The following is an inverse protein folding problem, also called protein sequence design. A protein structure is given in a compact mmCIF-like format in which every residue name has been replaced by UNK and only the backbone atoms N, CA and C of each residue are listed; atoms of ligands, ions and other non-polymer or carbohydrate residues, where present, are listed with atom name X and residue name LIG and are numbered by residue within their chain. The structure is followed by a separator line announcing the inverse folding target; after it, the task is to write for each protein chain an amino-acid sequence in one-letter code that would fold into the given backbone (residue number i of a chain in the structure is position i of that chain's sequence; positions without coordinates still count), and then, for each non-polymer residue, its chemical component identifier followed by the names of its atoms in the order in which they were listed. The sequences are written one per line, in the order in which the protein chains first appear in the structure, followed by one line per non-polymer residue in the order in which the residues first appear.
data_IF_023898824702
#
_entry.id   IF_023898824702
#
_cell.length_a   1.000
_cell.length_b   1.000
_cell.length_c   1.000
_cell.angle_alpha   90.00
_cell.angle_beta   90.00
_cell.angle_gamma   90.00
#
_symmetry.space_group_name_H-M   'P 1'
#
loop_
_entity.id
_entity.type
_entity.pdbx_description
1 polymer ?
#
# COMPACT_ATOMS: atom_id res chain seq x y z
N UNK A 1 -0.83 -47.96 -16.92
CA UNK A 1 0.58 -47.32 -15.85
C UNK A 1 1.28 -46.64 -15.97
N UNK A 2 0.17 -45.72 -15.16
CA UNK A 2 0.87 -44.50 -15.33
C UNK A 2 1.51 -44.31 -13.92
N UNK A 3 3.48 -43.46 -14.29
CA UNK A 3 4.03 -43.61 -12.53
C UNK A 3 3.84 -42.35 -11.93
N UNK A 4 3.20 -42.45 -10.87
CA UNK A 4 3.00 -41.26 -10.35
C UNK A 4 4.43 -40.69 -9.27
N UNK A 5 4.35 -39.39 -10.08
CA UNK A 5 6.23 -38.68 -9.44
C UNK A 5 6.22 -38.62 -7.95
N UNK A 6 7.73 -39.13 -7.57
CA UNK A 6 8.18 -39.63 -6.46
C UNK A 6 7.89 -38.46 -5.61
N UNK A 7 7.23 -38.49 -4.35
CA UNK A 7 7.09 -37.65 -3.19
C UNK A 7 8.22 -36.65 -2.98
N UNK A 8 9.11 -37.29 -3.40
CA UNK A 8 10.44 -36.85 -2.75
C UNK A 8 11.56 -35.83 -2.93
N UNK A 9 10.73 -35.32 -4.26
CA UNK A 9 11.14 -33.75 -4.82
C UNK A 9 10.46 -32.83 -4.44
N UNK A 10 9.17 -32.94 -3.88
CA UNK A 10 8.53 -31.67 -2.83
C UNK A 10 8.80 -31.23 -2.23
N UNK A 11 9.61 -32.43 -0.96
CA UNK A 11 9.84 -31.99 -0.11
C UNK A 11 11.39 -31.32 0.45
N UNK A 12 11.86 -31.82 -1.17
CA UNK A 12 13.57 -30.89 -0.80
C UNK A 12 13.35 -29.11 -1.24
N UNK A 13 12.49 -29.44 -2.33
CA UNK A 13 11.62 -28.01 -2.98
C UNK A 13 11.65 -26.76 -1.55
N UNK A 14 10.56 -27.57 -0.73
CA UNK A 14 10.00 -27.03 0.32
C UNK A 14 11.01 -26.69 1.38
N UNK A 15 11.99 -27.23 1.84
CA UNK A 15 12.80 -27.20 2.71
C UNK A 15 13.88 -25.89 2.25
N UNK A 16 13.91 -25.67 0.74
CA UNK A 16 15.00 -24.62 0.15
C UNK A 16 14.12 -23.20 0.51
N UNK A 17 12.53 -23.17 0.81
CA UNK A 17 11.85 -21.86 0.09
C UNK A 17 11.82 -21.40 1.43
N UNK A 18 11.35 -22.25 2.69
CA UNK A 18 10.94 -21.52 4.07
C UNK A 18 12.13 -20.66 4.75
N UNK A 19 13.16 -20.99 4.69
CA UNK A 19 14.20 -20.11 4.99
C UNK A 19 14.63 -18.67 4.38
N UNK A 20 14.30 -18.42 3.38
CA UNK A 20 14.21 -17.82 1.73
C UNK A 20 13.18 -16.63 2.47
N UNK A 21 11.57 -17.34 2.60
CA UNK A 21 10.59 -16.76 3.07
C UNK A 21 10.45 -15.97 4.34
N UNK A 22 11.16 -16.42 5.22
CA UNK A 22 11.42 -16.03 6.64
C UNK A 22 12.20 -15.18 6.43
N UNK A 23 13.49 -14.82 6.12
CA UNK A 23 14.31 -14.08 5.75
C UNK A 23 14.05 -12.51 5.17
N UNK A 24 13.38 -12.86 3.86
CA UNK A 24 12.29 -12.24 3.46
C UNK A 24 11.28 -11.34 4.59
N UNK A 25 10.71 -11.93 4.87
CA UNK A 25 9.68 -11.67 6.17
C UNK A 25 10.42 -10.25 6.54
N UNK A 26 11.99 -10.90 7.44
CA UNK A 26 12.34 -9.88 8.54
C UNK A 26 12.51 -8.69 7.67
N UNK A 27 12.94 -8.75 6.23
CA UNK A 27 13.27 -7.25 5.68
C UNK A 27 12.35 -6.51 5.56
N UNK A 28 11.09 -7.17 5.06
CA UNK A 28 9.96 -6.48 5.16
C UNK A 28 9.17 -5.58 6.60
N UNK A 29 9.58 -6.34 7.42
CA UNK A 29 9.46 -5.63 9.18
C UNK A 29 10.43 -4.43 9.28
N UNK A 30 11.54 -4.78 8.68
CA UNK A 30 12.24 -3.73 9.33
C UNK A 30 12.42 -2.95 8.07
N UNK A 31 12.06 -3.11 6.98
CA UNK A 31 11.35 -1.92 6.34
C UNK A 31 10.21 -1.08 6.94
N UNK A 32 9.24 -1.69 7.20
CA UNK A 32 7.92 -1.33 8.10
C UNK A 32 8.27 -0.18 8.97
N UNK A 33 9.07 -1.47 10.23
CA UNK A 33 8.70 -0.16 11.30
C UNK A 33 10.03 0.55 11.28
N UNK A 34 11.10 0.67 9.95
CA UNK A 34 11.96 1.70 9.85
C UNK A 34 10.89 3.08 9.75
N UNK A 35 9.98 2.91 8.54
CA UNK A 35 9.14 3.50 7.89
C UNK A 35 8.24 4.43 9.32
N UNK A 36 8.31 3.16 10.04
CA UNK A 36 6.93 3.41 11.41
C UNK A 36 7.58 4.74 11.84
N UNK A 37 8.84 4.43 12.71
CA UNK A 37 9.62 4.92 13.64
C UNK A 37 9.94 6.83 13.11
N UNK A 38 10.58 6.14 11.86
CA UNK A 38 11.38 7.63 11.20
C UNK A 38 9.86 8.37 10.55
N UNK A 39 9.31 8.05 10.53
CA UNK A 39 7.52 8.53 10.01
C UNK A 39 7.40 9.26 10.70
N UNK A 40 6.99 8.78 12.46
CA UNK A 40 6.22 9.74 13.47
C UNK A 40 7.29 10.63 13.97
N UNK A 41 8.83 10.47 14.08
CA UNK A 41 9.38 11.91 14.14
C UNK A 41 9.24 12.84 13.08
N UNK A 42 9.14 12.53 11.59
CA UNK A 42 9.25 13.34 10.82
C UNK A 42 7.87 14.14 10.78
N UNK A 43 6.77 13.35 11.20
CA UNK A 43 5.42 14.14 11.05
C UNK A 43 5.55 14.78 12.44
N UNK A 44 5.91 14.64 13.51
CA UNK A 44 6.08 15.63 15.00
C UNK A 44 6.67 16.49 14.38
N UNK A 45 7.83 16.49 13.61
CA UNK A 45 8.33 17.80 13.05
C UNK A 45 7.49 18.60 12.11
N UNK A 46 6.93 17.70 11.25
CA UNK A 46 6.25 18.53 10.35
C UNK A 46 4.70 19.55 10.95
N UNK A 47 4.40 18.80 12.10
CA UNK A 47 3.32 19.37 12.69
C UNK A 47 3.58 20.49 13.58
N UNK A 48 4.69 20.92 13.74
CA UNK A 48 5.63 22.00 14.49
C UNK A 48 4.96 23.33 13.66
N UNK A 49 5.97 22.58 12.27
CA UNK A 49 6.11 23.83 11.32
C UNK A 49 5.25 24.32 10.71
N UNK A 50 3.79 23.12 10.27
CA UNK A 50 2.67 23.04 9.62
C UNK A 50 1.80 23.82 10.23
N UNK A 51 0.52 24.52 9.75
CA UNK A 51 -0.84 24.74 10.35
C UNK A 51 -1.67 23.35 10.40
N UNK A 52 -2.65 23.32 11.46
CA UNK A 52 -3.57 21.95 11.19
C UNK A 52 -4.41 22.42 10.27
N UNK A 53 -4.88 23.24 9.39
CA UNK A 53 -5.52 23.39 8.10
C UNK A 53 -4.89 22.81 7.36
N UNK A 54 -3.35 22.48 6.98
CA UNK A 54 -2.76 21.67 5.93
C UNK A 54 -3.27 20.22 5.75
N UNK A 55 -2.91 19.55 7.51
CA UNK A 55 -3.10 18.07 7.35
C UNK A 55 -4.92 17.86 7.47
N UNK A 56 -5.66 18.74 7.62
CA UNK A 56 -7.11 18.57 7.32
C UNK A 56 -7.08 19.02 5.85
N UNK A 57 -6.58 19.56 4.89
CA UNK A 57 -6.58 19.72 3.51
C UNK A 57 -6.19 17.84 2.76
N UNK A 58 -5.12 17.74 3.29
CA UNK A 58 -4.73 16.43 3.31
C UNK A 58 -5.50 15.07 3.34
N UNK A 59 -6.07 15.45 4.50
CA UNK A 59 -6.63 14.09 5.06
C UNK A 59 -8.40 13.83 4.27
N UNK A 60 -8.88 15.22 4.07
CA UNK A 60 -9.78 15.39 3.13
C UNK A 60 -9.28 15.12 1.58
N UNK A 61 -8.90 15.46 1.19
CA UNK A 61 -8.21 15.01 -0.27
C UNK A 61 -7.90 13.71 -0.38
N UNK A 62 -6.94 12.91 0.81
CA UNK A 62 -7.05 11.46 0.63
C UNK A 62 -8.30 10.22 0.97
N UNK A 63 -9.22 10.81 1.31
CA UNK A 63 -10.74 10.37 1.18
C UNK A 63 -11.44 10.36 -0.36
N UNK A 64 -11.36 11.72 -0.72
CA UNK A 64 -12.15 12.09 -1.77
C UNK A 64 -11.53 10.83 -3.03
N UNK A 65 -9.63 10.90 -2.62
CA UNK A 65 -8.88 10.18 -3.26
C UNK A 65 -8.87 8.64 -3.35
N UNK A 66 -9.40 8.39 -2.48
CA UNK A 66 -9.87 6.71 -2.14
C UNK A 66 -10.97 6.77 -2.88
N UNK A 67 -12.31 7.26 -2.90
CA UNK A 67 -13.09 7.30 -3.65
C UNK A 67 -12.81 7.15 -5.01
N UNK A 68 -12.13 7.90 -5.93
CA UNK A 68 -11.73 8.33 -7.16
C UNK A 68 -10.59 6.82 -7.85
N UNK A 69 -9.77 6.76 -6.80
CA UNK A 69 -8.62 5.90 -7.23
C UNK A 69 -9.41 4.73 -7.68
N UNK A 70 -9.16 3.94 -8.80
CA UNK A 70 -9.56 2.40 -9.32
C UNK A 70 -8.44 1.70 -8.91
N UNK A 71 -7.13 2.02 -8.73
CA UNK A 71 -5.88 1.01 -9.08
C UNK A 71 -6.13 -0.15 -7.81
N UNK A 72 -6.06 0.46 -6.57
CA UNK A 72 -6.44 -0.66 -5.66
C UNK A 72 -8.00 -1.23 -5.54
N UNK A 73 -8.56 -0.58 -6.23
CA UNK A 73 -10.25 -1.13 -6.73
C UNK A 73 -10.06 -2.83 -7.48
N UNK A 74 -9.06 -2.16 -8.41
CA UNK A 74 -8.67 -3.11 -9.41
C UNK A 74 -8.47 -4.60 -8.66
N UNK A 75 -7.66 -4.93 -8.37
CA UNK A 75 -7.37 -5.87 -7.47
C UNK A 75 -6.14 -6.56 -8.72
N UNK A 76 -6.19 -6.05 -9.33
CA UNK A 76 -5.23 -6.67 -10.23
C UNK A 76 -3.32 -6.91 -9.94
N UNK A 77 -3.19 -6.40 -8.74
CA UNK A 77 -2.01 -6.98 -8.13
C UNK A 77 -1.98 -8.41 -7.48
N UNK A 78 -2.82 -8.17 -7.06
CA UNK A 78 -3.00 -9.83 -6.17
C UNK A 78 -3.32 -11.06 -6.88
N UNK A 79 -4.28 -10.48 -8.16
CA UNK A 79 -4.15 -11.19 -9.44
C UNK A 79 -3.33 -11.92 -10.00
N UNK A 80 -2.27 -10.58 -10.44
CA UNK A 80 -1.06 -10.69 -11.03
C UNK A 80 -0.34 -12.24 -10.35
N UNK A 81 -0.22 -11.83 -8.85
CA UNK A 81 0.18 -12.52 -8.12
C UNK A 81 0.35 -14.21 -8.02
N UNK A 82 -0.96 -14.10 -8.36
CA UNK A 82 -1.55 -15.71 -8.32
C UNK A 82 -1.32 -16.63 -9.26
N UNK A 83 -0.83 -16.05 -10.88
CA UNK A 83 -0.66 -16.70 -11.94
C UNK A 83 0.14 -17.60 -11.83
N UNK A 84 0.63 -19.25 -12.33
CA UNK A 84 1.46 -19.44 -12.03
C UNK A 84 2.77 -19.23 -12.81
N UNK A 85 2.69 -18.93 -14.43
CA UNK A 85 3.74 -18.52 -15.17
C UNK A 85 4.01 -17.54 -15.74
N UNK A 86 5.25 -16.86 -15.74
CA UNK A 86 5.26 -15.63 -16.06
C UNK A 86 5.71 -15.04 -17.82
N UNK A 87 4.64 -14.67 -18.38
CA UNK A 87 5.09 -14.22 -19.55
C UNK A 87 5.25 -12.97 -19.87
N UNK A 88 5.59 -12.47 -20.89
CA UNK A 88 5.24 -10.81 -21.69
C UNK A 88 4.41 -10.49 -21.25
N UNK A 89 3.40 -10.84 -22.08
CA UNK A 89 1.71 -10.92 -22.31
C UNK A 89 1.16 -10.56 -20.61
N UNK A 90 1.40 -11.16 -19.55
CA UNK A 90 0.93 -11.01 -18.13
C UNK A 90 1.86 -9.76 -18.00
N UNK A 91 3.55 -9.63 -17.72
CA UNK A 91 4.38 -8.04 -17.44
C UNK A 91 3.41 -7.28 -18.07
N UNK A 92 3.02 -7.17 -19.20
CA UNK A 92 2.67 -5.94 -20.41
C UNK A 92 1.11 -5.46 -20.07
N UNK A 93 0.40 -6.81 -20.07
CA UNK A 93 -1.05 -6.59 -19.93
C UNK A 93 -0.94 -5.68 -17.87
N UNK A 94 -0.60 -6.57 -17.39
CA UNK A 94 -0.31 -5.88 -15.69
C UNK A 94 -0.17 -4.42 -16.15
N UNK A 95 1.23 -4.02 -16.67
CA UNK A 95 1.44 -2.98 -16.65
C UNK A 95 0.45 -1.68 -17.80
N UNK A 96 -0.26 -2.53 -18.26
CA UNK A 96 -1.31 -1.60 -18.97
C UNK A 96 -2.06 -1.15 -18.81
N UNK A 97 -3.35 -2.47 -17.75
CA UNK A 97 -4.25 -2.18 -17.10
C UNK A 97 -4.05 -0.91 -15.24
N UNK A 98 -2.95 -1.16 -14.73
CA UNK A 98 -2.76 -0.50 -13.77
C UNK A 98 -2.14 1.10 -14.14
N UNK A 99 -0.83 1.23 -15.47
CA UNK A 99 -1.29 2.59 -15.62
C UNK A 99 -2.42 3.22 -16.53
N UNK A 100 -3.75 2.32 -17.51
CA UNK A 100 -5.06 2.77 -17.64
C UNK A 100 -5.71 3.04 -16.33
N UNK A 101 -5.80 2.34 -15.19
CA UNK A 101 -6.46 2.55 -14.32
C UNK A 101 -5.98 3.81 -13.49
N UNK A 102 -4.69 4.27 -13.04
CA UNK A 102 -3.95 5.06 -13.02
C UNK A 102 -4.40 6.62 -13.75
N UNK A 103 -4.24 6.26 -14.74
CA UNK A 103 -4.47 7.66 -15.61
C UNK A 103 -5.91 7.60 -15.81
N UNK A 104 -6.60 6.76 -15.84
CA UNK A 104 -8.41 7.24 -15.58
C UNK A 104 -9.00 7.50 -14.65
N UNK A 105 -8.07 7.60 -13.42
CA UNK A 105 -7.85 7.84 -12.02
C UNK A 105 -7.90 9.48 -11.96
N UNK A 106 -6.84 10.43 -12.59
CA UNK A 106 -6.33 11.42 -12.96
C UNK A 106 -7.17 12.14 -13.60
N UNK A 107 -8.00 11.39 -14.81
CA UNK A 107 -9.01 12.25 -15.86
C UNK A 107 -10.43 12.42 -14.64
N UNK A 108 -10.46 11.36 -13.51
CA UNK A 108 -11.94 11.35 -12.81
C UNK A 108 -11.49 12.46 -12.02
N UNK A 109 -10.34 12.54 -11.32
CA UNK A 109 -9.65 13.68 -10.71
C UNK A 109 -10.15 15.01 -10.80
N UNK A 110 -9.44 15.27 -12.34
CA UNK A 110 -9.65 16.28 -13.01
C UNK A 110 -11.11 16.73 -12.68
N UNK A 111 -11.63 16.10 -13.72
CA UNK A 111 -13.58 16.06 -13.65
C UNK A 111 -14.38 16.40 -12.35
N UNK A 112 -13.37 15.76 -11.29
CA UNK A 112 -14.36 16.42 -9.82
C UNK A 112 -13.84 17.81 -9.58
N UNK A 113 -12.86 18.31 -10.04
CA UNK A 113 -13.18 19.51 -9.33
C UNK A 113 -13.49 20.30 -9.93
N UNK A 114 -14.31 20.65 -10.60
CA UNK A 114 -15.43 21.94 -10.76
C UNK A 114 -16.81 21.35 -10.11
N UNK A 115 -16.47 20.31 -9.45
CA UNK A 115 -18.38 19.29 -8.66
C UNK A 115 -17.37 19.89 -7.59
N UNK A 116 -16.43 19.55 -6.98
CA UNK A 116 -16.22 20.07 -5.85
C UNK A 116 -15.97 21.20 -5.50
N UNK A 117 -15.89 22.51 -5.96
CA UNK A 117 -16.39 23.52 -6.07
C UNK A 117 -17.63 23.98 -5.79
N UNK A 118 -18.24 23.61 -6.75
CA UNK A 118 -19.87 23.03 -7.11
C UNK A 118 -20.41 23.62 -5.33
N UNK A 119 -19.81 22.23 -4.60
CA UNK A 119 -20.23 21.59 -3.35
C UNK A 119 -19.74 22.42 -2.08
N UNK A 120 -18.91 23.65 -2.60
CA UNK A 120 -18.50 24.72 -1.89
C UNK A 120 -16.61 24.48 -1.23
N UNK A 121 -16.17 23.30 -1.75
CA UNK A 121 -15.07 22.85 -1.36
C UNK A 121 -13.91 24.05 -1.43
N UNK A 122 -12.61 24.05 -0.46
CA UNK A 122 -11.73 24.47 -0.72
C UNK A 122 -10.90 24.28 -2.35
N UNK A 123 -10.47 25.28 -2.93
CA UNK A 123 -9.61 25.13 -3.87
C UNK A 123 -8.48 24.56 -3.90
N UNK A 124 -8.09 24.39 -2.52
CA UNK A 124 -6.78 23.33 -2.23
C UNK A 124 -7.33 22.14 -2.08
N UNK A 125 -8.04 21.57 -1.31
CA UNK A 125 -8.83 20.32 -1.66
C UNK A 125 -8.41 20.12 -3.12
N UNK A 126 -9.99 20.56 -3.91
CA UNK A 126 -9.50 20.67 -5.32
C UNK A 126 -8.03 20.02 -6.01
N UNK A 127 -7.45 20.85 -5.56
CA UNK A 127 -5.91 20.57 -6.09
C UNK A 127 -5.11 19.65 -5.89
N UNK A 128 -5.19 19.25 -4.48
CA UNK A 128 -4.90 18.41 -3.53
C UNK A 128 -4.98 17.01 -4.17
N UNK A 129 -6.46 16.84 -4.57
CA UNK A 129 -7.13 15.62 -4.61
C UNK A 129 -6.22 15.07 -6.69
N UNK A 130 -6.15 16.46 -7.16
CA UNK A 130 -5.62 16.31 -8.42
C UNK A 130 -4.12 15.94 -8.26
N UNK A 131 -3.73 16.57 -7.59
CA UNK A 131 -1.69 16.15 -7.37
C UNK A 131 -1.37 15.02 -6.97
N UNK A 132 -2.74 14.47 -5.50
CA UNK A 132 -2.39 12.54 -5.44
C UNK A 132 -3.22 11.86 -6.50
N UNK A 133 -3.42 12.27 -7.29
CA UNK A 133 -4.08 11.54 -8.32
C UNK A 133 -3.02 11.37 -9.64
N UNK A 134 -1.87 12.36 -9.56
CA UNK A 134 -0.92 12.53 -10.48
C UNK A 134 0.06 11.56 -9.99
N UNK A 135 0.40 11.70 -8.32
CA UNK A 135 1.17 10.60 -7.83
C UNK A 135 0.45 9.19 -8.03
N UNK A 136 -0.37 9.04 -8.20
CA UNK A 136 -1.03 7.58 -8.35
C UNK A 136 -0.94 7.00 -9.95
N UNK A 137 -0.15 8.30 -10.73
CA UNK A 137 0.22 7.67 -11.87
C UNK A 137 1.12 6.84 -12.39
N UNK A 138 2.28 7.18 -10.93
CA UNK A 138 3.75 7.09 -11.00
C UNK A 138 3.72 5.98 -10.31
N UNK A 139 2.63 5.64 -9.20
CA UNK A 139 2.28 4.30 -8.25
C UNK A 139 1.87 3.40 -9.36
N UNK A 140 1.29 3.40 -10.10
CA UNK A 140 0.87 2.52 -11.45
C UNK A 140 2.12 1.64 -12.26
N UNK A 141 2.73 2.82 -12.17
CA UNK A 141 4.22 2.40 -13.12
C UNK A 141 4.96 1.68 -12.39
N UNK A 142 5.27 2.08 -11.23
CA UNK A 142 6.05 1.40 -9.74
C UNK A 142 5.19 0.11 -9.74
N UNK A 143 3.94 -0.19 -9.52
CA UNK A 143 3.34 -1.33 -8.73
C UNK A 143 3.87 -2.41 -9.75
N UNK A 144 3.87 -2.02 -11.04
CA UNK A 144 4.41 -3.78 -12.00
C UNK A 144 5.72 -4.03 -11.42
N UNK A 145 6.61 -3.11 -11.16
CA UNK A 145 8.51 -3.06 -10.94
C UNK A 145 8.52 -4.24 -9.57
N UNK A 146 7.04 -3.23 -8.56
CA UNK A 146 7.45 -4.09 -7.02
C UNK A 146 6.49 -5.42 -6.99
N UNK A 147 5.72 -5.38 -8.14
CA UNK A 147 5.06 -7.03 -7.93
C UNK A 147 5.80 -8.05 -8.25
N UNK A 148 6.81 -7.31 -9.28
CA UNK A 148 7.54 -8.07 -9.96
C UNK A 148 8.85 -8.87 -9.37
N UNK A 149 9.46 -8.17 -8.25
CA UNK A 149 10.27 -8.30 -7.41
C UNK A 149 9.74 -9.16 -6.10
N UNK A 150 8.24 -8.98 -5.90
CA UNK A 150 7.59 -9.34 -4.85
C UNK A 150 7.73 -11.08 -5.32
N UNK A 151 7.18 -11.63 -6.01
CA UNK A 151 6.76 -12.62 -6.67
C UNK A 151 8.49 -13.46 -6.88
N UNK A 152 9.36 -12.87 -7.12
CA UNK A 152 10.55 -13.62 -7.01
C UNK A 152 11.30 -13.79 -5.93
N UNK A 153 10.43 -13.21 -4.86
CA UNK A 153 10.66 -13.02 -3.51
C UNK A 153 12.02 -12.54 -3.03
N UNK A 154 12.41 -11.30 -4.04
CA UNK A 154 12.85 -10.60 -3.77
C UNK A 154 13.01 -9.31 -2.57
N UNK A 155 12.57 -9.58 -1.61
CA UNK A 155 11.72 -9.00 -0.20
C UNK A 155 12.83 -7.52 -0.22
N UNK A 156 14.32 -8.39 0.17
CA UNK A 156 15.18 -7.77 0.71
C UNK A 156 15.44 -6.05 -0.43
N UNK A 157 15.41 -6.72 -1.44
CA UNK A 157 15.78 -5.79 -2.68
C UNK A 157 14.27 -4.23 -2.81
N UNK A 158 13.48 -5.01 -2.90
CA UNK A 158 12.34 -4.02 -2.57
C UNK A 158 12.25 -3.22 -1.27
N UNK A 159 12.62 -4.14 -0.06
CA UNK A 159 12.97 -3.09 0.83
C UNK A 159 14.23 -2.38 1.42
N UNK A 160 15.42 -2.52 0.65
CA UNK A 160 16.09 -1.77 0.68
C UNK A 160 15.97 -0.54 -0.08
N UNK A 161 15.30 -0.50 -0.74
CA UNK A 161 14.73 1.03 -1.97
C UNK A 161 13.71 1.34 -0.88
N UNK A 162 12.76 1.00 -0.26
CA UNK A 162 11.85 1.48 0.65
C UNK A 162 12.50 2.06 1.85
N UNK A 163 13.29 1.22 2.60
CA UNK A 163 14.08 2.34 3.57
C UNK A 163 14.77 3.53 3.32
N UNK A 164 15.44 3.42 2.39
CA UNK A 164 16.64 4.71 1.51
C UNK A 164 15.28 6.04 1.07
N UNK A 165 14.06 5.43 0.37
CA UNK A 165 13.39 6.60 -0.23
C UNK A 165 12.42 6.83 0.66
N UNK A 166 11.87 6.36 1.88
CA UNK A 166 11.29 7.18 2.17
C UNK A 166 11.63 8.38 3.25
N UNK A 167 13.20 8.07 3.86
CA UNK A 167 13.88 9.53 4.52
C UNK A 167 14.13 10.37 3.62
N UNK A 168 14.65 9.98 2.66
CA UNK A 168 14.87 11.22 1.44
C UNK A 168 13.75 11.51 1.30
N UNK A 169 12.45 11.12 0.86
CA UNK A 169 11.27 11.90 0.66
C UNK A 169 10.49 13.11 1.58
N UNK A 170 11.63 13.09 2.76
CA UNK A 170 10.97 14.24 3.50
C UNK A 170 11.69 15.69 3.48
N UNK A 171 12.76 15.59 2.70
CA UNK A 171 14.08 16.62 2.52
C UNK A 171 13.36 17.53 1.98
N UNK A 172 12.39 17.15 0.54
CA UNK A 172 11.88 18.36 -0.31
C UNK A 172 10.17 18.87 1.11
N UNK A 173 9.75 18.02 1.76
CA UNK A 173 8.89 17.98 2.39
C UNK A 173 9.15 19.13 3.37
N UNK A 174 10.18 18.94 4.47
CA UNK A 174 10.55 19.77 5.41
C UNK A 174 11.18 21.30 4.60
N UNK A 175 12.22 21.13 3.54
CA UNK A 175 12.71 22.47 2.46
C UNK A 175 10.99 23.29 2.67
N UNK A 176 10.56 22.89 1.69
CA UNK A 176 8.92 23.71 1.26
C UNK A 176 8.11 23.99 2.87
N UNK A 177 8.36 22.95 3.42
CA UNK A 177 7.53 23.40 4.89
C UNK A 177 7.98 24.92 5.90
N UNK A 178 9.49 25.30 5.70
CA UNK A 178 9.74 26.04 5.92
C UNK A 178 9.74 27.19 5.20
N UNK A 179 9.96 27.15 3.85
CA UNK A 179 9.58 28.18 3.19
C UNK A 179 7.94 28.81 3.17
N UNK A 180 6.54 27.79 3.60
CA UNK A 180 5.46 28.28 3.92
C UNK A 180 4.77 27.77 2.72
N UNK A 181 5.30 26.73 2.22
CA UNK A 181 4.42 26.11 0.87
C UNK A 181 3.14 25.25 1.31
N UNK A 182 2.73 25.16 2.89
CA UNK A 182 1.57 24.48 3.72
C UNK A 182 1.09 22.94 3.17
N UNK A 183 0.38 22.87 2.82
CA UNK A 183 -0.05 21.48 2.56
C UNK A 183 0.50 20.92 1.01
N UNK A 184 1.41 21.67 0.15
CA UNK A 184 1.65 21.32 -0.59
C UNK A 184 3.19 20.73 -0.40
N UNK A 185 3.69 20.66 0.73
CA UNK A 185 4.84 20.48 1.67
C UNK A 185 4.80 18.59 1.69
N UNK A 186 3.49 18.06 2.20
CA UNK A 186 2.73 17.16 2.09
C UNK A 186 2.72 16.04 1.37
N UNK A 187 2.24 16.50 -0.40
CA UNK A 187 2.35 16.54 -1.59
C UNK A 187 3.56 16.50 -2.18
N UNK A 188 3.98 17.31 -1.54
CA UNK A 188 5.79 16.95 -1.99
C UNK A 188 6.56 15.73 -1.63
N UNK A 189 6.26 15.50 -0.31
CA UNK A 189 6.77 14.27 0.38
C UNK A 189 6.11 12.78 0.02
N UNK A 190 4.83 12.53 -0.18
CA UNK A 190 4.12 11.82 -0.93
C UNK A 190 5.00 11.62 -2.63
N UNK A 191 5.07 12.51 -3.05
CA UNK A 191 5.46 12.68 -4.79
C UNK A 191 6.62 12.24 -4.73
N UNK A 192 7.68 13.03 -3.94
CA UNK A 192 8.98 12.37 -3.74
C UNK A 192 9.25 11.06 -3.72
N UNK A 193 8.60 10.50 -2.48
CA UNK A 193 8.19 9.15 -2.17
C UNK A 193 8.29 8.18 -3.25
N UNK A 194 6.93 8.26 -4.36
CA UNK A 194 6.69 7.54 -5.30
C UNK A 194 7.54 7.80 -6.25
N UNK A 195 8.07 8.79 -6.66
CA UNK A 195 9.01 8.85 -7.84
C UNK A 195 10.48 8.26 -7.27
N UNK A 196 11.04 8.39 -6.19
CA UNK A 196 12.07 7.57 -5.40
C UNK A 196 11.70 6.16 -5.71
N UNK A 197 10.62 5.94 -5.21
CA UNK A 197 9.98 4.06 -5.17
C UNK A 197 10.08 3.54 -6.87
N UNK A 198 9.59 4.50 -7.98
CA UNK A 198 9.22 4.17 -8.91
C UNK A 198 10.73 3.91 -9.48
N UNK A 199 11.93 4.91 -9.51
CA UNK A 199 12.89 4.74 -10.10
C UNK A 199 13.94 3.78 -9.05
N UNK A 200 13.85 3.47 -8.00
CA UNK A 200 14.47 2.27 -7.36
C UNK A 200 13.85 1.10 -7.68
N UNK A 201 12.92 0.75 -7.83
CA UNK A 201 12.17 -0.60 -7.89
C UNK A 201 12.09 -0.96 -9.55
N UNK A 202 12.39 -0.09 -10.55
CA UNK A 202 12.67 -0.45 -11.88
C UNK A 202 14.17 -0.82 -11.75
N UNK A 203 15.07 0.18 -11.07
CA UNK A 203 16.86 -0.05 -11.47
C UNK A 203 16.70 -1.39 -10.78
N UNK A 204 16.00 -1.95 -9.55
CA UNK A 204 15.95 -3.21 -8.93
C UNK A 204 15.79 -3.95 -9.77
N UNK A 205 14.10 -4.15 -10.14
CA UNK A 205 14.05 -5.41 -11.49
C UNK A 205 15.11 -5.18 -12.33
N UNK A 206 15.55 -4.54 -13.19
CA UNK A 206 16.07 -4.37 -14.18
C UNK A 206 17.62 -4.89 -13.51
N UNK A 207 18.24 -4.77 -13.04
CA UNK A 207 19.37 -5.68 -12.84
C UNK A 207 19.00 -6.62 -11.63
N UNK A 208 18.00 -7.28 -11.26
CA UNK A 208 17.68 -8.64 -10.60
C UNK A 208 17.35 -9.54 -11.23
N UNK A 209 16.60 -8.95 -12.17
CA UNK A 209 15.24 -10.06 -13.02
C UNK A 209 15.45 -9.67 -14.75
N UNK A 210 16.70 -10.16 -15.09
CA UNK A 210 17.23 -10.24 -16.38
C UNK A 210 16.57 -10.71 -17.62
N UNK A 211 16.08 -12.18 -16.43
CA UNK A 211 15.35 -12.89 -18.02
C UNK A 211 13.56 -12.62 -18.07
N UNK A 212 13.36 -11.53 -17.63
CA UNK A 212 11.79 -10.86 -17.60
C UNK A 212 11.96 -9.84 -18.61
N UNK A 213 13.00 -9.12 -18.87
CA UNK A 213 13.16 -8.31 -19.61
C UNK A 213 13.80 -8.83 -21.04
N UNK A 214 13.89 -9.91 -21.43
CA UNK A 214 13.88 -10.77 -22.80
C UNK A 214 12.42 -11.09 -22.61
N UNK A 215 11.35 -11.08 -21.90
CA UNK A 215 10.39 -11.52 -22.67
C UNK A 215 9.99 -10.24 -23.23
N UNK A 216 9.14 -10.50 -24.44
CA UNK A 216 7.99 -9.90 -25.28
C UNK A 216 6.99 -9.11 -24.77
N UNK A 217 6.88 -7.88 -24.14
CA UNK A 217 5.93 -7.16 -23.53
C UNK A 217 4.68 -6.45 -24.09
N UNK A 218 3.58 -7.44 -24.28
CA UNK A 218 2.70 -7.31 -25.28
C UNK A 218 1.41 -6.83 -24.34
N UNK A 219 0.55 -6.52 -24.55
CA UNK A 219 -1.32 -6.44 -23.95
C UNK A 219 -1.77 -7.80 -24.31
N UNK A 220 -2.38 -8.57 -24.05
CA UNK A 220 -3.48 -9.84 -24.83
C UNK A 220 -5.00 -9.65 -23.35
N UNK A 221 -5.79 -9.58 -24.29
CA UNK A 221 -7.29 -9.29 -23.70
C UNK A 221 -7.51 -10.72 -22.76
N UNK A 222 -7.35 -11.17 -23.38
CA UNK A 222 -8.03 -12.98 -22.15
C UNK A 222 -6.80 -12.48 -21.06
N UNK A 223 -5.74 -12.33 -20.80
CA UNK A 223 -5.12 -12.09 -19.55
C UNK A 223 -5.75 -10.89 -18.90
N UNK A 224 -6.15 -9.77 -19.95
CA UNK A 224 -6.81 -8.33 -18.92
C UNK A 224 -8.28 -8.99 -18.60
N UNK A 225 -8.78 -9.94 -19.59
CA UNK A 225 -10.36 -10.40 -18.75
C UNK A 225 -10.02 -11.39 -17.60
N UNK A 226 -9.03 -12.23 -17.75
CA UNK A 226 -8.76 -12.88 -16.27
C UNK A 226 -8.16 -11.95 -15.35
N UNK A 227 -6.89 -11.61 -14.84
CA UNK A 227 -6.83 -10.45 -14.30
C UNK A 227 -8.19 -9.74 -13.20
N UNK A 228 -8.71 -8.67 -14.59
CA UNK A 228 -10.11 -8.28 -13.96
C UNK A 228 -10.87 -8.49 -13.40
N UNK A 229 -11.71 -9.85 -13.98
CA UNK A 229 -12.60 -10.78 -13.12
C UNK A 229 -12.20 -10.98 -11.70
N UNK A 230 -11.11 -11.76 -11.49
CA UNK A 230 -10.76 -11.37 -9.95
C UNK A 230 -10.32 -10.41 -9.09
N UNK A 231 -9.85 -9.33 -9.92
CA UNK A 231 -9.57 -8.11 -9.20
C UNK A 231 -10.85 -7.65 -8.65
N UNK A 232 -11.76 -7.34 -9.52
CA UNK A 232 -12.95 -6.93 -9.26
C UNK A 232 -13.94 -7.22 -7.33
N UNK A 233 -13.54 -8.64 -7.42
CA UNK A 233 -13.68 -9.11 -5.80
C UNK A 233 -13.53 -8.80 -4.93
N UNK A 234 -12.22 -8.75 -5.55
CA UNK A 234 -11.15 -8.37 -4.28
C UNK A 234 -10.94 -6.56 -3.73
N UNK A 235 -11.62 -5.86 -5.30
CA UNK A 235 -11.54 -4.50 -5.51
C UNK A 235 -12.68 -3.66 -4.64
N UNK A 236 -13.55 -4.80 -4.73
CA UNK A 236 -14.94 -4.34 -3.90
C UNK A 236 -14.77 -4.60 -1.93
N UNK A 237 -14.30 -5.97 -1.78
CA UNK A 237 -13.87 -5.87 -0.29
C UNK A 237 -12.81 -4.73 -0.01
N UNK A 238 -11.89 -4.57 -1.05
CA UNK A 238 -11.07 -3.42 -0.86
C UNK A 238 -11.91 -1.64 -0.38
N UNK A 239 -12.58 -1.53 -1.42
CA UNK A 239 -14.05 -0.35 -1.58
C UNK A 239 -14.02 -0.14 -0.27
N UNK A 240 -15.38 -1.13 0.42
CA UNK A 240 -15.72 -1.16 1.45
C UNK A 240 -14.73 -1.15 2.62
N UNK A 241 -13.90 -1.75 3.07
CA UNK A 241 -12.95 -1.68 3.93
C UNK A 241 -12.52 -0.43 4.12
N UNK A 242 -11.73 0.78 2.92
CA UNK A 242 -11.83 2.25 2.98
C UNK A 242 -12.52 3.01 2.90
N UNK A 243 -13.82 2.77 2.53
CA UNK A 243 -15.26 3.20 3.24
C UNK A 243 -14.88 3.09 4.38
N UNK A 244 -15.28 2.24 4.88
CA UNK A 244 -15.29 2.46 6.66
C UNK A 244 -14.26 3.00 7.34
N UNK A 245 -12.79 2.78 6.97
CA UNK A 245 -11.72 3.41 7.55
C UNK A 245 -11.32 4.94 7.24
N UNK A 246 -12.08 5.85 6.52
CA UNK A 246 -12.34 7.11 6.35
C UNK A 246 -13.38 8.02 6.17
N UNK A 247 -14.78 7.28 6.11
CA UNK A 247 -15.86 8.04 6.00
C UNK A 247 -16.03 8.91 7.28
N UNK A 248 -15.24 9.30 8.55
CA UNK A 248 -15.07 10.16 9.50
C UNK A 248 -14.33 11.44 9.01
N UNK A 249 -13.46 10.98 8.52
CA UNK A 249 -12.70 12.47 7.83
C UNK A 249 -13.47 12.89 6.93
N UNK A 250 -14.23 12.32 6.11
CA UNK A 250 -15.23 12.68 5.36
C UNK A 250 -16.43 13.61 6.25
N UNK A 251 -17.07 13.37 7.37
CA UNK A 251 -17.62 13.66 8.07
C UNK A 251 -17.62 15.08 8.85
N UNK A 252 -15.83 14.92 9.68
CA UNK A 252 -15.27 16.08 10.41
C UNK A 252 -14.87 16.77 8.96
N UNK A 253 -14.34 16.97 8.02
CA UNK A 253 -13.88 17.80 6.89
C UNK A 253 -15.04 17.98 6.58
N UNK A 254 -16.13 18.01 6.52
CA UNK A 254 -17.37 18.57 5.59
C UNK A 254 -18.31 19.62 6.21
N UNK A 255 -18.37 18.58 7.53
CA UNK A 255 -19.69 19.40 8.15
C UNK A 255 -19.11 20.10 9.50
N UNK A 256 -17.62 19.85 9.87
CA UNK A 256 -16.73 20.48 11.04
C UNK A 256 -15.83 21.52 10.48
N UNK A 257 -15.11 21.38 9.37
CA UNK A 257 -13.99 22.09 8.93
C UNK A 257 -12.67 21.42 8.73
N UNK A 258 -11.64 21.96 7.80
CA UNK A 258 -10.70 21.29 7.61
C UNK A 258 -9.41 21.75 8.69
N UNK A 259 -9.42 22.59 9.60
CA UNK A 259 -8.90 23.08 10.86
C UNK A 259 -9.16 21.60 11.61
N UNK A 260 -10.31 21.97 12.31
CA UNK A 260 -10.65 20.65 13.16
C UNK A 260 -10.26 19.36 12.38
N UNK A 261 -10.49 18.40 11.42
CA UNK A 261 -10.25 17.84 10.78
C UNK A 261 -8.97 17.13 10.78
N UNK A 262 -7.77 18.68 10.76
CA UNK A 262 -6.34 18.58 10.60
C UNK A 262 -6.05 18.08 11.97
N UNK A 263 -6.55 18.36 12.93
CA UNK A 263 -6.47 18.01 14.74
C UNK A 263 -6.59 16.86 15.16
N UNK A 264 -8.09 16.20 14.51
CA UNK A 264 -8.60 14.64 14.18
C UNK A 264 -7.59 13.84 13.56
N UNK A 265 -7.40 13.86 12.15
CA UNK A 265 -6.46 13.08 11.53
C UNK A 265 -4.30 13.16 12.53
N UNK A 266 -4.20 14.06 12.91
CA UNK A 266 -3.17 13.84 13.86
C UNK A 266 -3.41 12.91 15.20
N UNK A 267 -4.66 13.44 15.72
CA UNK A 267 -5.00 12.64 16.96
C UNK A 267 -5.16 10.96 16.72
N UNK A 268 -5.96 10.81 15.74
CA UNK A 268 -6.12 9.57 14.98
C UNK A 268 -4.79 8.96 14.64
N UNK A 269 -4.12 9.72 14.11
CA UNK A 269 -2.76 9.13 13.62
C UNK A 269 -2.05 8.61 14.95
N UNK A 270 -1.82 9.34 15.52
CA UNK A 270 -0.85 9.06 16.94
C UNK A 270 -1.96 7.82 18.19
N UNK A 271 -3.01 8.02 18.36
CA UNK A 271 -4.00 6.82 18.58
C UNK A 271 -3.55 5.79 17.58
N UNK A 272 -3.56 5.62 16.49
CA UNK A 272 -2.98 4.08 15.89
C UNK A 272 -1.42 3.65 16.07
N UNK A 273 -0.72 4.18 16.28
CA UNK A 273 0.71 3.66 16.61
C UNK A 273 0.75 2.47 17.25
N UNK A 274 0.23 2.43 18.61
CA UNK A 274 0.15 1.11 19.27
C UNK A 274 -0.63 -0.14 18.70
N UNK A 275 -1.90 0.07 18.11
CA UNK A 275 -2.17 -1.04 17.30
C UNK A 275 -1.49 -1.21 15.70
N UNK A 276 -0.63 -0.40 15.22
CA UNK A 276 0.37 -0.81 14.67
C UNK A 276 1.19 -1.75 14.65
N UNK A 277 2.09 -1.26 16.10
CA UNK A 277 3.24 -2.15 16.32
C UNK A 277 2.75 -3.53 16.86
N UNK A 278 1.42 -3.60 17.64
CA UNK A 278 1.37 -4.67 18.00
C UNK A 278 0.29 -6.04 17.17
N UNK A 279 -0.48 -5.26 16.37
CA UNK A 279 -0.56 -5.94 15.26
C UNK A 279 0.23 -6.55 13.83
N UNK A 280 1.71 -6.03 13.97
CA UNK A 280 2.70 -6.63 13.20
C UNK A 280 2.99 -7.96 13.71
N UNK A 281 3.33 -7.92 15.34
CA UNK A 281 3.61 -9.23 15.74
C UNK A 281 2.54 -10.61 16.29
N UNK A 282 1.13 -9.70 16.53
CA UNK A 282 0.05 -10.64 16.28
C UNK A 282 -0.26 -11.08 15.29
N UNK A 283 -0.38 -10.32 14.15
CA UNK A 283 -0.69 -11.23 12.66
C UNK A 283 0.26 -12.02 12.80
N UNK A 284 1.61 -12.21 12.85
CA UNK A 284 2.97 -13.29 12.72
C UNK A 284 2.82 -14.34 13.20
N UNK A 285 2.83 -14.22 14.67
CA UNK A 285 2.54 -15.04 15.69
C UNK A 285 1.11 -16.11 15.13
N UNK A 286 0.14 -15.30 15.15
CA UNK A 286 -1.12 -16.03 15.07
C UNK A 286 -1.42 -17.03 13.56
N UNK A 287 -0.27 -16.46 12.49
CA UNK A 287 -0.35 -17.03 11.49
C UNK A 287 0.37 -18.32 11.23
N UNK A 288 1.86 -18.45 12.01
CA UNK A 288 2.01 -19.20 11.99
C UNK A 288 1.91 -20.77 13.11
N UNK A 289 1.16 -20.00 14.25
CA UNK A 289 0.58 -20.59 15.08
C UNK A 289 -0.30 -21.53 14.68
N UNK A 290 -1.30 -20.78 14.19
CA UNK A 290 -2.67 -21.19 13.32
C UNK A 290 -2.35 -22.54 12.11
N UNK A 291 -1.33 -22.19 11.60
CA UNK A 291 -0.39 -22.94 10.40
C UNK A 291 -0.69 -24.13 10.99
N UNK A 292 -0.15 -24.33 12.20
CA UNK A 292 0.88 -25.80 13.04
C UNK A 292 -0.32 -26.57 13.54
N UNK A 293 -1.42 -25.76 13.57
CA UNK A 293 -2.68 -26.71 14.67
C UNK A 293 -3.54 -26.88 14.05
N UNK A 294 -3.60 -26.20 12.03
CA UNK A 294 -4.65 -26.23 11.24
C UNK A 294 -5.50 -27.58 11.62
N UNK A 295 -4.69 -29.19 11.77
CA UNK A 295 -4.97 -30.17 11.41
C UNK A 295 -5.52 -30.90 12.69
N UNK A 296 -5.89 -30.01 13.97
CA UNK A 296 -6.47 -30.11 14.88
C UNK A 296 -7.02 -29.25 14.89
N UNK A 297 -8.60 -29.36 15.37
CA UNK A 297 -9.67 -28.20 15.41
C UNK A 297 -9.80 -28.15 16.59
N UNK A 298 -9.45 -28.76 17.65
CA UNK A 298 -9.51 -28.52 19.15
C UNK A 298 -8.69 -27.63 19.96
N UNK A 299 -7.27 -27.98 19.11
CA UNK A 299 -5.83 -26.90 19.37
C UNK A 299 -6.25 -25.56 18.61
N UNK A 300 -7.08 -25.76 17.52
CA UNK A 300 -7.25 -24.48 16.54
C UNK A 300 -8.10 -23.19 17.56
N UNK A 301 -9.29 -23.77 17.82
CA UNK A 301 -10.25 -23.46 18.82
C UNK A 301 -9.33 -22.53 19.80
N UNK A 302 -8.79 -23.35 20.61
CA UNK A 302 -8.52 -23.30 21.62
C UNK A 302 -6.87 -21.61 21.67
N UNK A 303 -6.40 -21.92 20.51
CA UNK A 303 -5.71 -20.90 20.08
C UNK A 303 -6.04 -19.49 19.55
N UNK A 304 -7.33 -19.68 18.60
CA UNK A 304 -7.92 -18.80 18.20
C UNK A 304 -8.62 -18.04 19.56
N UNK A 305 -9.19 -18.60 20.54
CA UNK A 305 -9.92 -18.34 22.02
C UNK A 305 -8.80 -17.49 22.48
N UNK A 306 -7.87 -18.10 22.69
CA UNK A 306 -6.44 -17.30 23.65
C UNK A 306 -6.12 -16.36 23.10
N UNK A 307 -5.60 -15.89 21.20
CA UNK A 307 -5.98 -14.61 21.12
C UNK A 307 -6.44 -13.59 21.01
N UNK A 308 -7.54 -13.97 20.82
CA UNK A 308 -8.96 -13.01 21.30
C UNK A 308 -9.03 -12.77 22.59
N UNK A 309 -9.02 -13.33 24.06
CA UNK A 309 -9.04 -13.08 24.72
C UNK A 309 -7.34 -12.19 25.45
N UNK A 310 -6.56 -12.31 24.91
CA UNK A 310 -5.19 -11.51 24.73
C UNK A 310 -5.68 -10.07 24.19
N UNK A 311 -6.28 -9.69 22.85
CA UNK A 311 -6.66 -8.65 22.27
C UNK A 311 -7.59 -8.31 23.13
N UNK A 312 -8.94 -8.22 23.51
CA UNK A 312 -9.84 -8.36 24.16
C UNK A 312 -9.67 -8.02 25.95
N UNK A 313 -8.89 -8.37 26.16
CA UNK A 313 -8.39 -8.30 27.60
C UNK A 313 -7.61 -6.84 28.14
N UNK A 314 -8.49 -5.42 27.86
CA UNK A 314 -8.06 -4.31 28.60
C UNK A 314 -7.18 -4.47 29.62
N UNK A 315 -7.09 -5.19 30.58
CA UNK A 315 -6.11 -5.06 31.71
C UNK A 315 -4.81 -5.56 31.35
N UNK A 316 -4.48 -6.12 29.99
CA UNK A 316 -2.79 -5.64 29.60
C UNK A 316 -2.52 -5.05 28.59
N UNK A 317 -2.78 -3.30 28.67
CA UNK A 317 -2.69 -2.92 27.82
C UNK A 317 -2.38 -1.15 28.64
N UNK A 318 -2.65 -1.86 29.95
CA UNK A 318 -2.47 -0.41 30.63
C UNK A 318 -1.07 -0.50 31.74
#
# INVERSE_FOLDING_TARGET
MSEIPAQGDTIAGAGALAPRVVRGGLWVALASYSSVGFGFLANLGLTRILGPEAFGIIALANFVSSLINLRPKSGINQAFARLPEMSGALAGTHLALDVGAGTLTLVLAAAAMPVLRAFGYASSVAWAVLALAAVGVLDSVMGTAWVLLDRELRFRDSSLVSIAAFPLSYLPAFWLALHGAGYWSLLAQTGTYSLLLLLGMWWMARRRLPHIWRLEWRFDGRVARSLLRFGVVVGAATMAGLFLTQFDNFLVGTFVGLTVLGFYDRAYRIAQWPTVLVSGVVNRTAFYTYARVQDDPARLLKSVTMALWVITDRKSVV
#
